data_IF_609219016815
#
_entry.id   IF_609219016815
#
_cell.length_a   1.000
_cell.length_b   1.000
_cell.length_c   1.000
_cell.angle_alpha   90.00
_cell.angle_beta   90.00
_cell.angle_gamma   90.00
#
_symmetry.space_group_name_H-M   'P 1'
#
loop_
_entity.id
_entity.type
_entity.pdbx_description
1 polymer ?
#
# COMPACT_ATOMS: atom_id res chain seq x y z
N UNK A 1 -11.03 -19.20 24.80
CA UNK A 1 -11.60 -18.70 23.11
C UNK A 1 -11.43 -17.63 23.21
N UNK A 2 -10.22 -17.63 23.02
CA UNK A 2 -9.61 -15.99 22.13
C UNK A 2 -10.25 -15.33 21.55
N UNK A 3 -10.99 -13.74 21.59
CA UNK A 3 -11.66 -13.15 20.40
C UNK A 3 -10.50 -12.33 20.95
N UNK A 4 -9.49 -12.70 19.66
CA UNK A 4 -8.33 -11.84 18.75
C UNK A 4 -8.91 -10.25 18.07
N UNK A 5 -9.03 -9.79 18.60
CA UNK A 5 -9.51 -8.22 18.31
C UNK A 5 -8.61 -7.65 17.57
N UNK A 6 -8.82 -8.28 16.54
CA UNK A 6 -8.09 -7.32 14.69
C UNK A 6 -7.77 -6.15 15.73
N UNK A 7 -6.66 -5.08 15.56
CA UNK A 7 -6.06 -4.29 15.81
C UNK A 7 -5.76 -3.79 14.58
N UNK A 8 -6.85 -3.82 13.44
CA UNK A 8 -6.27 -2.74 12.23
C UNK A 8 -6.35 -1.40 12.83
N UNK A 9 -5.14 -0.91 11.78
CA UNK A 9 -4.67 0.12 11.92
C UNK A 9 -5.62 1.38 11.64
N UNK A 10 -5.84 2.63 12.84
CA UNK A 10 -6.97 3.19 12.85
C UNK A 10 -6.78 4.18 11.17
N UNK A 11 -8.49 3.91 10.77
CA UNK A 11 -7.99 4.62 9.33
C UNK A 11 -7.88 6.29 9.06
N UNK A 12 -7.95 6.75 10.47
CA UNK A 12 -7.70 8.30 10.31
C UNK A 12 -5.49 8.14 10.35
N UNK A 13 -5.17 6.95 10.66
CA UNK A 13 -3.72 6.97 10.96
C UNK A 13 -3.57 6.42 9.50
N UNK A 14 -3.92 5.19 8.87
CA UNK A 14 -3.78 5.14 7.52
C UNK A 14 -4.16 5.94 6.73
N UNK A 15 -4.79 6.90 6.65
CA UNK A 15 -5.21 7.73 5.70
C UNK A 15 -4.15 8.63 5.82
N UNK A 16 -3.81 9.15 7.11
CA UNK A 16 -2.59 10.37 7.25
C UNK A 16 -1.12 9.50 6.48
N UNK A 17 -1.16 8.09 6.41
CA UNK A 17 0.13 7.41 6.19
C UNK A 17 0.30 7.26 4.56
N UNK A 18 -0.60 7.21 3.92
CA UNK A 18 -0.82 6.99 2.37
C UNK A 18 -0.87 8.73 1.87
N UNK A 19 -1.55 9.73 2.32
CA UNK A 19 -1.60 10.96 1.88
C UNK A 19 -0.20 11.42 2.31
N UNK A 20 0.37 11.05 2.97
CA UNK A 20 2.27 12.16 3.13
C UNK A 20 3.01 11.34 1.59
N UNK A 21 3.54 10.54 1.74
CA UNK A 21 3.34 10.17 0.41
C UNK A 21 2.96 10.72 -1.15
N UNK A 22 1.61 10.67 -0.93
CA UNK A 22 0.93 11.09 -2.00
C UNK A 22 0.94 12.63 -2.21
N UNK A 23 1.35 13.47 -1.22
CA UNK A 23 1.37 14.76 -1.47
C UNK A 23 3.15 15.05 -2.23
N UNK A 24 3.69 14.21 -1.82
CA UNK A 24 5.32 14.35 -2.46
C UNK A 24 5.21 14.78 -3.66
N UNK A 25 4.02 14.04 -4.66
CA UNK A 25 3.75 14.37 -5.98
C UNK A 25 4.02 15.90 -6.63
N UNK A 26 3.14 16.29 -5.64
CA UNK A 26 3.49 17.62 -5.84
C UNK A 26 4.61 18.83 -6.03
N UNK A 27 5.89 18.05 -5.04
CA UNK A 27 7.12 18.57 -4.85
C UNK A 27 7.76 18.01 -5.93
N UNK A 28 8.34 18.67 -6.76
CA UNK A 28 9.23 18.41 -7.87
C UNK A 28 10.55 17.68 -7.33
N UNK A 29 10.63 16.97 -5.96
CA UNK A 29 11.93 16.49 -5.79
C UNK A 29 11.28 15.41 -4.67
N UNK A 30 11.96 13.92 -4.95
CA UNK A 30 11.92 12.82 -4.10
C UNK A 30 11.96 13.10 -2.72
N UNK A 31 10.90 13.66 -1.69
CA UNK A 31 10.94 13.87 -0.42
C UNK A 31 10.36 12.79 0.29
N UNK A 32 11.83 12.36 1.08
CA UNK A 32 11.88 11.15 1.85
C UNK A 32 10.24 11.36 3.12
N UNK A 33 9.48 10.78 2.96
CA UNK A 33 8.56 10.42 3.78
C UNK A 33 8.79 10.13 4.79
N UNK A 34 8.55 10.97 5.95
CA UNK A 34 9.35 10.89 7.68
C UNK A 34 8.09 10.12 8.16
N UNK A 35 8.19 8.89 7.89
CA UNK A 35 7.29 7.83 8.78
C UNK A 35 7.61 7.61 10.22
N UNK A 36 7.12 7.52 11.52
CA UNK A 36 7.61 6.71 12.45
C UNK A 36 7.54 5.49 12.35
N UNK A 37 8.91 4.83 13.45
CA UNK A 37 8.91 3.92 13.14
C UNK A 37 7.54 2.89 13.86
N UNK A 38 6.74 3.55 14.71
CA UNK A 38 5.56 3.09 15.14
C UNK A 38 4.21 2.93 13.77
N UNK A 39 4.28 3.97 13.07
CA UNK A 39 3.58 3.71 12.25
C UNK A 39 3.86 2.87 11.44
N UNK A 40 5.05 2.39 11.09
CA UNK A 40 5.94 1.67 10.09
C UNK A 40 5.46 0.11 10.70
N UNK A 41 5.83 -0.06 11.58
CA UNK A 41 5.74 -1.26 12.58
C UNK A 41 4.06 -1.61 12.62
N UNK A 42 3.33 -0.97 13.05
CA UNK A 42 2.02 -0.96 12.63
C UNK A 42 1.36 -1.55 11.34
N UNK A 43 2.01 -0.95 10.27
CA UNK A 43 1.43 -0.97 8.78
C UNK A 43 2.15 -2.82 8.45
N UNK A 44 3.32 -2.71 8.68
CA UNK A 44 3.73 -3.86 8.89
C UNK A 44 2.68 -5.31 9.50
N UNK A 45 2.54 -4.84 10.90
CA UNK A 45 1.76 -5.78 11.73
C UNK A 45 0.49 -6.76 10.77
N UNK A 46 -0.50 -4.88 10.74
CA UNK A 46 -1.72 -4.93 9.70
C UNK A 46 -1.84 -5.65 8.40
N UNK A 47 -0.70 -5.16 7.59
CA UNK A 47 -0.61 -5.83 6.33
C UNK A 47 0.28 -7.03 6.54
N UNK A 48 0.63 -7.61 7.58
CA UNK A 48 1.32 -9.64 7.61
C UNK A 48 -0.27 -10.08 8.23
N UNK A 49 -1.51 -9.86 8.93
CA UNK A 49 -2.51 -10.08 9.44
C UNK A 49 -3.80 -10.28 8.32
N UNK A 50 -3.79 -9.79 7.26
CA UNK A 50 -4.04 -9.61 5.82
C UNK A 50 -3.64 -10.58 5.35
N UNK A 51 -2.26 -10.43 4.77
CA UNK A 51 -1.63 -11.63 4.23
C UNK A 51 -2.19 -13.42 4.48
N UNK A 52 -1.71 -12.81 5.75
CA UNK A 52 -2.30 -14.55 6.75
C UNK A 52 -3.80 -14.75 6.39
N UNK A 53 -4.76 -14.46 6.28
CA UNK A 53 -6.35 -14.20 6.33
C UNK A 53 -6.18 -14.86 4.50
N UNK A 54 -5.15 -14.09 3.78
CA UNK A 54 -5.58 -14.24 2.11
C UNK A 54 -5.13 -15.12 2.11
N UNK A 55 -5.79 -16.30 0.85
CA UNK A 55 -5.22 -17.69 0.39
C UNK A 55 -4.15 -17.90 -0.77
N UNK A 56 -2.76 -17.61 -0.49
CA UNK A 56 -1.11 -18.43 -1.35
C UNK A 56 -2.00 -18.25 -2.51
N UNK A 57 -3.09 -18.36 -3.17
CA UNK A 57 -3.37 -18.67 -4.69
C UNK A 57 -4.27 -17.83 -4.55
N UNK A 58 -4.22 -16.66 -5.07
CA UNK A 58 -5.06 -15.09 -5.58
C UNK A 58 -5.92 -15.46 -6.58
N UNK A 59 -7.27 -15.82 -6.64
CA UNK A 59 -7.98 -15.60 -7.98
C UNK A 59 -8.40 -14.30 -7.94
N UNK A 60 -8.23 -13.51 -9.38
CA UNK A 60 -7.96 -12.51 -9.44
C UNK A 60 -9.03 -12.40 -10.84
N UNK A 61 -10.23 -11.76 -10.93
CA UNK A 61 -10.87 -11.26 -11.80
C UNK A 61 -10.37 -10.32 -12.76
N UNK A 62 -10.62 -10.25 -14.16
CA UNK A 62 -10.18 -8.98 -14.76
C UNK A 62 -11.86 -7.64 -14.45
N UNK A 63 -10.72 -6.32 -14.71
CA UNK A 63 -9.41 -5.75 -15.09
C UNK A 63 -8.47 -5.29 -13.93
N UNK A 64 -7.42 -6.64 -14.20
CA UNK A 64 -6.54 -5.83 -13.55
C UNK A 64 -4.98 -5.65 -13.93
N UNK A 65 -4.31 -4.69 -13.15
CA UNK A 65 -2.99 -4.37 -13.62
C UNK A 65 -2.01 -4.84 -13.11
N UNK A 66 -1.64 -6.04 -13.84
CA UNK A 66 -0.09 -6.36 -12.95
C UNK A 66 1.05 -5.79 -13.57
N UNK A 67 2.02 -5.41 -12.22
CA UNK A 67 3.30 -4.54 -12.37
C UNK A 67 4.14 -5.46 -11.68
N UNK A 68 5.40 -5.60 -12.87
CA UNK A 68 6.63 -6.02 -11.88
C UNK A 68 7.50 -5.56 -10.79
N UNK A 69 8.51 -5.45 -10.59
CA UNK A 69 8.95 -5.25 -9.48
C UNK A 69 9.53 -3.66 -9.37
N UNK A 70 9.28 -2.69 -8.47
CA UNK A 70 9.56 -1.81 -8.01
C UNK A 70 10.99 -1.30 -7.64
N UNK A 71 12.08 -2.67 -6.65
CA UNK A 71 13.06 -1.96 -6.24
C UNK A 71 13.20 -0.97 -5.61
N UNK A 72 12.37 0.01 -4.88
CA UNK A 72 12.36 0.98 -4.31
C UNK A 72 12.88 2.40 -5.03
N UNK A 73 12.37 2.38 -6.52
CA UNK A 73 11.82 3.40 -7.05
C UNK A 73 10.38 3.79 -7.44
N UNK A 74 10.10 4.57 -5.55
CA UNK A 74 8.68 5.21 -6.03
C UNK A 74 8.21 5.93 -6.38
N UNK A 75 9.27 6.60 -7.47
CA UNK A 75 8.71 7.95 -8.65
C UNK A 75 8.02 6.72 -9.41
N UNK A 76 8.93 5.58 -10.46
CA UNK A 76 7.49 4.52 -11.14
C UNK A 76 6.80 4.06 -10.54
N UNK A 77 6.36 3.96 -9.56
CA UNK A 77 5.16 3.31 -8.57
C UNK A 77 3.92 5.03 -8.92
N UNK A 78 4.20 5.89 -8.18
CA UNK A 78 3.54 6.91 -8.78
C UNK A 78 3.06 6.78 -10.01
N UNK A 79 4.05 7.07 -11.47
CA UNK A 79 3.65 7.09 -12.85
C UNK A 79 3.05 5.72 -13.03
N UNK A 80 3.22 5.05 -12.56
CA UNK A 80 2.52 3.92 -13.09
C UNK A 80 0.82 3.84 -12.21
N UNK A 81 0.96 4.33 -11.12
CA UNK A 81 -0.78 5.08 -10.93
C UNK A 81 -1.23 6.21 -11.26
N UNK A 82 -0.37 6.88 -12.27
CA UNK A 82 -1.09 8.03 -13.26
C UNK A 82 -1.60 8.03 -14.22
N UNK A 83 -0.48 6.97 -14.73
CA UNK A 83 -0.78 6.15 -16.09
C UNK A 83 -2.16 5.26 -16.18
N UNK A 84 -2.33 4.39 -14.81
CA UNK A 84 -3.02 3.12 -14.43
C UNK A 84 -4.07 3.46 -13.73
N UNK A 85 -4.45 4.66 -12.89
CA UNK A 85 -5.46 5.44 -11.94
C UNK A 85 -5.31 4.79 -10.79
N UNK A 86 -5.16 5.52 -9.74
CA UNK A 86 -5.43 4.95 -8.31
C UNK A 86 -6.06 4.23 -7.61
N UNK A 87 -6.14 3.39 -6.84
CA UNK A 87 -7.08 2.16 -6.40
C UNK A 87 -7.64 3.52 -5.37
N UNK A 88 -9.08 3.34 -5.46
CA UNK A 88 -9.45 2.08 -6.10
C UNK A 88 -10.66 1.74 -7.36
N UNK A 89 -9.78 2.53 -8.38
CA UNK A 89 -10.60 2.40 -9.30
C UNK A 89 -9.45 1.83 -10.65
N UNK A 90 -8.65 0.88 -10.24
CA UNK A 90 -8.02 0.20 -10.60
C UNK A 90 -7.32 -0.33 -9.91
N UNK A 91 -7.83 -2.07 -10.06
CA UNK A 91 -7.02 -2.83 -9.25
C UNK A 91 -5.35 -3.39 -9.68
N UNK A 92 -4.54 -3.47 -8.77
CA UNK A 92 -3.39 -3.70 -8.91
C UNK A 92 -2.79 -4.80 -8.55
N UNK A 93 -1.62 -5.77 -9.35
CA UNK A 93 -1.21 -6.87 -9.02
C UNK A 93 0.31 -6.60 -8.69
N UNK A 94 1.02 -6.70 -7.73
CA UNK A 94 2.67 -6.12 -7.96
C UNK A 94 2.93 -7.99 -7.78
N UNK A 95 3.73 -8.18 -9.00
CA UNK A 95 4.50 -9.40 -8.61
C UNK A 95 5.66 -8.73 -8.31
N UNK A 96 6.46 -9.49 -7.14
CA UNK A 96 7.92 -10.03 -6.54
C UNK A 96 8.32 -11.02 -6.56
#
# INVERSE_FOLDING_TARGET
MEAATAQGMDPAVLDNVIRRPTEVRSAKLVKQVQLSESEIKQLCVASKDIFVQQPNLLELEAPIKICGDIHGQYSDLLRLFEYGGFPPHANYFLVQ
#
